data_IF_201155374640
#
_entry.id   IF_201155374640
#
_cell.length_a   1.000
_cell.length_b   1.000
_cell.length_c   1.000
_cell.angle_alpha   90.00
_cell.angle_beta   90.00
_cell.angle_gamma   90.00
#
_symmetry.space_group_name_H-M   'P 1'
#
loop_
_entity.id
_entity.type
_entity.pdbx_description
1 polymer ?
#
# COMPACT_ATOMS: atom_id res chain seq x y z
N UNK A 1 32.71 18.99 9.08
CA UNK A 1 32.38 19.18 7.35
C UNK A 1 30.85 18.09 7.15
N UNK A 2 30.19 19.03 7.03
CA UNK A 2 28.55 18.16 6.50
C UNK A 2 28.26 17.45 5.48
N UNK A 3 28.79 16.42 5.14
CA UNK A 3 28.64 16.00 3.86
C UNK A 3 26.72 15.43 3.51
N UNK A 4 26.53 16.79 2.59
CA UNK A 4 25.01 16.71 2.28
C UNK A 4 25.36 16.10 1.11
N UNK A 5 24.91 14.61 1.53
CA UNK A 5 24.56 13.68 0.24
C UNK A 5 22.67 14.66 -0.46
N UNK A 6 23.15 14.83 -1.84
CA UNK A 6 21.60 15.11 -2.57
C UNK A 6 20.66 14.34 -2.22
N UNK A 7 19.52 15.05 -1.73
CA UNK A 7 18.38 14.18 -1.70
C UNK A 7 17.90 13.35 -2.33
N UNK A 8 18.55 13.69 -4.06
CA UNK A 8 18.01 12.76 -4.50
C UNK A 8 18.37 11.06 -4.91
N UNK A 9 19.74 11.04 -4.51
CA UNK A 9 20.44 9.89 -4.41
C UNK A 9 19.83 8.64 -3.37
N UNK A 10 19.07 9.00 -2.32
CA UNK A 10 18.62 7.86 -1.63
C UNK A 10 17.12 7.14 -2.06
N UNK A 11 16.55 8.06 -2.44
CA UNK A 11 15.18 7.39 -3.07
C UNK A 11 15.65 6.48 -4.36
N UNK A 12 16.79 6.68 -4.83
CA UNK A 12 16.97 5.85 -6.10
C UNK A 12 17.55 4.76 -5.63
N UNK A 13 18.31 4.91 -4.50
CA UNK A 13 19.39 3.72 -3.81
C UNK A 13 17.96 2.54 -3.71
N UNK A 14 17.25 3.09 -2.82
CA UNK A 14 15.85 2.55 -2.27
C UNK A 14 14.80 1.54 -3.11
N UNK A 15 14.56 2.29 -4.10
CA UNK A 15 14.13 1.73 -5.20
C UNK A 15 14.67 1.03 -6.16
N UNK A 16 15.98 1.14 -6.59
CA UNK A 16 16.85 0.17 -7.54
C UNK A 16 16.84 -1.07 -6.52
N UNK A 17 17.52 -1.06 -5.26
CA UNK A 17 17.38 -2.12 -4.27
C UNK A 17 16.17 -2.71 -4.61
N UNK A 18 15.13 -2.37 -4.16
CA UNK A 18 13.60 -2.44 -4.23
C UNK A 18 13.47 -3.40 -5.73
N UNK A 19 13.54 -2.76 -6.89
CA UNK A 19 13.30 -3.17 -8.33
C UNK A 19 14.42 -4.69 -8.48
N UNK A 20 15.73 -4.79 -7.85
CA UNK A 20 16.70 -5.70 -8.15
C UNK A 20 16.04 -6.88 -7.10
N UNK A 21 15.66 -6.66 -6.19
CA UNK A 21 15.02 -7.65 -5.15
C UNK A 21 13.44 -8.12 -5.75
N UNK A 22 12.47 -7.49 -6.49
CA UNK A 22 11.63 -8.01 -7.43
C UNK A 22 12.05 -8.89 -8.41
N UNK A 23 13.29 -8.25 -9.16
CA UNK A 23 14.06 -8.56 -10.42
C UNK A 23 14.28 -10.02 -10.10
N UNK A 24 14.68 -10.00 -8.49
CA UNK A 24 15.31 -12.02 -8.32
C UNK A 24 14.36 -12.96 -7.82
N UNK A 25 12.64 -12.32 -8.11
CA UNK A 25 11.76 -13.31 -8.15
C UNK A 25 11.25 -12.88 -6.19
N UNK A 26 12.23 -11.59 -5.49
CA UNK A 26 11.20 -11.34 -3.97
C UNK A 26 10.13 -11.57 -4.72
N UNK A 27 9.41 -11.85 -3.52
CA UNK A 27 7.55 -11.97 -3.88
C UNK A 27 7.51 -11.54 -2.18
N UNK A 28 7.12 -10.35 -1.72
CA UNK A 28 6.85 -10.02 -0.28
C UNK A 28 5.92 -10.12 0.69
N UNK A 29 5.06 -11.20 0.04
CA UNK A 29 4.00 -11.62 0.81
C UNK A 29 3.84 -12.96 0.43
N UNK A 30 4.36 -13.95 0.09
CA UNK A 30 4.40 -15.65 -0.01
C UNK A 30 4.05 -15.98 1.29
N UNK A 31 4.74 -15.49 2.37
CA UNK A 31 4.77 -16.07 3.43
C UNK A 31 4.03 -15.69 4.86
N UNK A 32 2.89 -14.78 4.61
CA UNK A 32 2.25 -14.49 6.00
C UNK A 32 1.10 -15.17 6.47
N UNK A 33 1.31 -16.47 6.94
CA UNK A 33 0.09 -17.26 7.05
C UNK A 33 -1.56 -16.71 7.87
N UNK A 34 -1.55 -15.28 7.78
CA UNK A 34 -2.41 -14.89 8.89
C UNK A 34 -3.55 -14.07 7.88
N UNK A 35 -3.07 -13.85 6.63
CA UNK A 35 -4.06 -12.92 5.52
C UNK A 35 -5.01 -13.59 4.92
N UNK A 36 -5.08 -14.63 5.28
CA UNK A 36 -6.40 -15.49 4.49
C UNK A 36 -7.19 -15.10 4.66
N UNK A 37 -7.90 -14.71 3.75
CA UNK A 37 -9.62 -14.28 3.90
C UNK A 37 -10.36 -15.33 4.40
N UNK A 38 -11.63 -15.60 5.76
CA UNK A 38 -12.28 -16.51 5.98
C UNK A 38 -12.76 -17.38 4.02
N UNK A 39 -12.46 -18.47 4.21
CA UNK A 39 -12.73 -19.65 3.25
C UNK A 39 -14.21 -19.37 3.06
N UNK A 40 -15.37 -18.91 3.82
CA UNK A 40 -16.98 -19.39 4.04
C UNK A 40 -17.72 -18.68 3.41
N UNK A 41 -17.50 -17.67 2.90
CA UNK A 41 -18.90 -17.31 2.11
C UNK A 41 -18.38 -16.25 0.68
N UNK A 42 -17.42 -16.94 0.04
CA UNK A 42 -17.20 -16.19 -1.46
C UNK A 42 -18.57 -16.96 -2.32
N UNK A 43 -19.31 -15.81 -2.10
CA UNK A 43 -20.18 -15.73 -2.75
C UNK A 43 -20.09 -15.71 -4.55
N UNK A 44 -21.02 -15.54 -5.26
CA UNK A 44 -20.91 -15.04 -7.09
C UNK A 44 -20.94 -13.60 -6.98
N UNK A 45 -19.99 -13.27 -7.59
CA UNK A 45 -19.28 -11.78 -7.49
C UNK A 45 -20.35 -10.85 -7.95
N UNK A 46 -21.63 -10.51 -7.18
CA UNK A 46 -22.22 -8.95 -7.04
C UNK A 46 -22.33 -8.11 -7.40
N UNK A 47 -22.25 -7.17 -7.51
CA UNK A 47 -21.78 -5.55 -7.36
C UNK A 47 -23.47 -4.93 -7.13
N UNK A 48 -23.50 -4.80 -5.78
CA UNK A 48 -25.14 -4.31 -5.11
C UNK A 48 -24.97 -3.51 -5.71
N UNK A 49 -26.33 -3.33 -6.61
CA UNK A 49 -26.29 -1.72 -7.09
C UNK A 49 -26.68 -0.70 -6.44
N UNK A 50 -26.57 -1.11 -4.61
CA UNK A 50 -26.90 -0.01 -3.98
C UNK A 50 -25.26 0.36 -3.43
N UNK A 51 -24.06 -0.36 -3.86
CA UNK A 51 -22.70 -0.02 -3.82
C UNK A 51 -22.34 1.12 -4.73
N UNK A 52 -23.56 0.70 -5.92
CA UNK A 52 -23.07 1.63 -7.06
C UNK A 52 -23.78 3.46 -6.90
N UNK A 53 -25.51 3.22 -6.29
CA UNK A 53 -25.88 4.21 -6.17
C UNK A 53 -25.18 5.16 -4.90
N UNK A 54 -24.35 4.67 -3.93
CA UNK A 54 -23.25 5.28 -3.01
C UNK A 54 -22.46 6.10 -3.50
N UNK A 55 -21.51 5.71 -4.35
CA UNK A 55 -20.76 6.37 -4.93
C UNK A 55 -20.51 7.27 -5.99
N UNK A 56 -22.22 7.36 -6.68
CA UNK A 56 -22.59 7.91 -7.25
C UNK A 56 -23.32 9.32 -7.04
N UNK A 57 -23.88 8.90 -5.79
CA UNK A 57 -24.15 10.34 -4.91
C UNK A 57 -23.16 10.64 -4.20
N UNK A 58 -22.24 10.10 -3.57
CA UNK A 58 -21.06 10.66 -2.88
C UNK A 58 -20.16 11.50 -3.95
N UNK A 59 -20.30 11.30 -5.28
CA UNK A 59 -19.75 12.16 -6.53
C UNK A 59 -20.24 13.63 -6.90
N UNK A 60 -21.63 12.95 -6.98
CA UNK A 60 -22.89 14.04 -7.08
C UNK A 60 -22.98 15.52 -6.16
N UNK A 61 -22.40 15.15 -4.91
CA UNK A 61 -22.56 15.71 -4.05
C UNK A 61 -21.21 16.86 -4.03
N UNK A 62 -20.51 16.62 -4.92
CA UNK A 62 -19.46 17.52 -4.99
C UNK A 62 -19.71 18.91 -5.77
N UNK A 63 -18.90 19.64 -5.69
CA UNK A 63 -18.81 20.97 -6.44
C UNK A 63 -18.21 20.61 -7.71
N UNK A 64 -18.56 21.38 -9.00
CA UNK A 64 -17.58 21.11 -10.12
C UNK A 64 -16.43 21.18 -10.25
N UNK A 65 -15.58 21.90 -9.29
CA UNK A 65 -14.10 22.19 -9.38
C UNK A 65 -13.25 21.04 -8.46
N UNK A 66 -14.37 20.61 -7.41
CA UNK A 66 -14.30 19.26 -6.58
C UNK A 66 -14.37 18.04 -7.73
N UNK A 67 -15.48 17.90 -8.53
CA UNK A 67 -15.34 17.42 -9.26
C UNK A 67 -14.23 16.69 -10.53
N UNK A 68 -13.90 18.08 -11.04
CA UNK A 68 -12.81 17.69 -11.56
C UNK A 68 -11.33 17.39 -11.14
N UNK A 69 -11.20 17.90 -9.99
CA UNK A 69 -9.87 17.43 -8.92
C UNK A 69 -10.10 16.11 -8.49
N UNK A 70 -11.54 15.70 -8.53
CA UNK A 70 -11.95 14.39 -8.11
C UNK A 70 -11.26 12.96 -9.62
N UNK A 71 -11.96 13.41 -11.03
CA UNK A 71 -11.01 13.26 -11.99
C UNK A 71 -9.94 12.93 -12.40
N UNK A 72 -9.09 14.10 -12.23
CA UNK A 72 -7.46 14.38 -12.02
C UNK A 72 -6.83 13.40 -10.99
N UNK A 73 -7.63 12.72 -9.96
CA UNK A 73 -6.94 12.25 -9.07
C UNK A 73 -6.82 10.74 -9.58
N UNK A 74 -8.39 10.70 -10.17
CA UNK A 74 -8.50 8.99 -10.27
C UNK A 74 -7.75 8.58 -11.52
N UNK A 75 -7.67 9.75 -12.58
CA UNK A 75 -6.99 9.64 -13.75
C UNK A 75 -5.30 9.37 -13.82
N UNK A 76 -4.88 10.33 -12.37
CA UNK A 76 -3.34 10.07 -11.74
C UNK A 76 -3.29 8.42 -11.30
N UNK A 77 -4.09 7.80 -10.92
CA UNK A 77 -3.75 6.39 -10.32
C UNK A 77 -4.24 5.59 -11.71
N UNK A 78 -4.88 5.68 -12.64
CA UNK A 78 -4.55 4.97 -13.68
C UNK A 78 -2.94 5.30 -14.91
N UNK A 79 -2.80 6.30 -14.59
CA UNK A 79 -1.97 6.69 -15.61
C UNK A 79 -0.44 6.32 -14.83
N UNK A 80 -0.65 5.79 -13.68
CA UNK A 80 0.21 4.76 -12.99
C UNK A 80 0.49 3.29 -13.23
N UNK A 81 -0.46 3.07 -13.90
CA UNK A 81 -1.35 1.65 -13.48
C UNK A 81 -1.27 0.86 -12.48
N UNK A 82 -1.82 1.65 -11.80
CA UNK A 82 -2.33 1.26 -9.83
C UNK A 82 -3.73 1.19 -9.73
N UNK A 83 -4.56 1.56 -10.63
CA UNK A 83 -6.06 1.52 -10.92
C UNK A 83 -6.32 0.84 -12.70
N UNK A 84 -7.08 0.01 -12.63
CA UNK A 84 -7.16 -0.93 -14.06
C UNK A 84 -8.80 -0.52 -13.93
N UNK A 85 -9.45 0.04 -15.05
CA UNK A 85 -10.84 -0.10 -15.16
C UNK A 85 -11.05 -1.37 -15.77
N UNK A 86 -12.12 -1.78 -15.39
CA UNK A 86 -12.62 -2.83 -15.49
C UNK A 86 -14.27 -3.55 -15.59
N UNK A 87 -14.29 -4.06 -16.99
CA UNK A 87 -15.98 -4.58 -16.68
C UNK A 87 -16.67 -5.08 -16.23
N UNK A 88 -17.83 -5.44 -15.99
CA UNK A 88 -18.68 -7.36 -14.85
C UNK A 88 -17.61 -8.01 -15.32
N UNK A 89 -18.06 -8.09 -17.02
CA UNK A 89 -17.54 -9.65 -17.56
C UNK A 89 -16.29 -9.50 -17.04
N UNK A 90 -15.02 -9.12 -16.98
CA UNK A 90 -14.01 -8.93 -16.60
C UNK A 90 -13.92 -8.91 -15.61
N UNK A 91 -14.52 -8.67 -14.69
CA UNK A 91 -14.41 -9.17 -13.08
C UNK A 91 -14.60 -10.52 -12.91
N UNK A 92 -15.96 -10.77 -13.51
CA UNK A 92 -16.18 -12.45 -13.66
C UNK A 92 -15.54 -13.27 -14.40
N UNK A 93 -14.47 -13.09 -14.74
CA UNK A 93 -13.60 -13.80 -15.30
C UNK A 93 -12.32 -13.83 -14.25
N UNK A 94 -12.11 -12.84 -14.01
CA UNK A 94 -10.58 -12.80 -12.67
C UNK A 94 -10.87 -13.77 -11.79
N UNK A 95 -12.20 -13.20 -11.37
CA UNK A 95 -12.93 -13.67 -10.05
C UNK A 95 -12.72 -15.14 -9.88
N UNK A 96 -12.68 -16.34 -11.29
CA UNK A 96 -11.94 -17.39 -11.14
C UNK A 96 -10.97 -17.84 -10.99
N UNK A 97 -10.03 -17.15 -11.32
CA UNK A 97 -8.38 -17.07 -11.50
C UNK A 97 -7.59 -16.58 -9.92
N UNK A 98 -8.46 -15.26 -9.18
CA UNK A 98 -7.78 -14.61 -8.52
C UNK A 98 -8.88 -14.19 -7.53
N UNK A 99 -8.23 -14.01 -6.04
CA UNK A 99 -9.43 -13.51 -5.05
C UNK A 99 -9.53 -12.06 -5.40
N UNK A 100 -11.06 -11.91 -5.34
CA UNK A 100 -11.08 -9.95 -5.08
C UNK A 100 -12.00 -9.76 -3.97
N UNK A 101 -11.47 -8.36 -3.81
CA UNK A 101 -12.28 -8.38 -2.45
C UNK A 101 -13.94 -7.87 -2.65
N UNK A 102 -14.47 -7.77 -1.61
CA UNK A 102 -15.46 -6.72 -1.30
C UNK A 102 -15.80 -5.41 -2.31
N UNK A 103 -16.75 -4.94 -3.15
CA UNK A 103 -16.76 -3.60 -3.55
C UNK A 103 -16.83 -2.55 -2.49
N UNK A 104 -15.43 -1.27 -2.54
CA UNK A 104 -15.39 -0.90 -1.92
C UNK A 104 -15.49 0.84 -2.44
N UNK A 105 -16.29 1.60 -1.86
CA UNK A 105 -16.65 2.75 -2.38
C UNK A 105 -15.11 4.09 -2.43
N UNK A 106 -15.32 4.48 -3.59
CA UNK A 106 -14.44 5.61 -3.65
C UNK A 106 -14.81 6.93 -3.05
N UNK A 107 -14.46 7.93 -2.57
CA UNK A 107 -15.24 9.26 -2.74
C UNK A 107 -14.29 10.07 -2.33
N UNK A 108 -14.29 11.72 -2.25
CA UNK A 108 -13.43 12.47 -1.99
C UNK A 108 -13.10 12.96 -0.49
N UNK A 109 -12.09 13.07 0.06
CA UNK A 109 -12.00 14.29 1.20
C UNK A 109 -11.84 15.34 0.74
N UNK A 110 -12.49 16.20 0.67
CA UNK A 110 -12.04 17.95 0.23
C UNK A 110 -10.65 18.15 1.45
N UNK A 111 -10.08 18.98 1.12
CA UNK A 111 -8.53 19.38 1.50
C UNK A 111 -8.86 20.96 2.31
N UNK A 112 -8.22 20.76 3.49
CA UNK A 112 -8.51 22.17 3.95
C UNK A 112 -7.30 23.23 3.33
N UNK A 113 -6.99 24.40 3.91
CA UNK A 113 -6.13 25.53 3.67
C UNK A 113 -4.54 25.16 4.29
N UNK A 114 -4.81 23.57 4.38
CA UNK A 114 -3.33 23.05 5.03
C UNK A 114 -3.01 21.49 4.47
N UNK A 115 -4.09 21.23 3.55
CA UNK A 115 -4.45 19.45 3.29
C UNK A 115 -4.77 19.94 1.71
N UNK A 116 -3.95 19.02 0.85
CA UNK A 116 -4.63 19.02 -0.62
C UNK A 116 -5.80 17.96 -0.78
N UNK A 117 -6.89 17.86 -1.60
CA UNK A 117 -7.80 17.04 -2.00
C UNK A 117 -7.09 15.55 -1.80
N UNK A 118 -8.05 14.40 -1.23
CA UNK A 118 -7.64 12.68 -1.71
C UNK A 118 -8.75 12.38 -1.60
N UNK A 119 -9.06 11.41 -2.36
CA UNK A 119 -9.30 10.11 -2.70
C UNK A 119 -9.19 9.14 -1.11
N UNK A 120 -10.36 9.02 -0.22
CA UNK A 120 -10.63 8.27 0.41
C UNK A 120 -11.07 7.03 -0.28
N UNK A 121 -11.50 5.29 0.09
CA UNK A 121 -11.72 4.22 -0.10
C UNK A 121 -12.33 3.62 1.24
N UNK A 122 -13.86 3.35 1.37
CA UNK A 122 -14.73 2.39 2.47
C UNK A 122 -14.25 1.06 2.24
N UNK A 123 -13.44 0.83 3.37
CA UNK A 123 -13.23 -0.63 3.18
C UNK A 123 -13.72 -1.28 4.32
N UNK A 124 -14.69 -1.10 4.49
CA UNK A 124 -15.66 -1.99 5.82
C UNK A 124 -15.61 -2.76 5.73
N UNK A 125 -15.82 -2.89 4.74
CA UNK A 125 -16.96 -4.66 3.88
C UNK A 125 -15.51 -5.17 3.61
N UNK A 126 -14.70 -4.76 3.08
CA UNK A 126 -13.41 -5.97 2.95
C UNK A 126 -12.32 -6.28 4.09
N UNK A 127 -12.46 -5.07 5.03
CA UNK A 127 -12.03 -5.39 6.39
C UNK A 127 -12.58 -6.62 7.62
N UNK A 128 -14.05 -6.71 6.94
CA UNK A 128 -14.75 -7.78 7.76
C UNK A 128 -14.47 -9.29 7.14
N UNK A 129 -13.73 -9.31 5.60
CA UNK A 129 -13.74 -10.38 5.84
C UNK A 129 -11.86 -10.87 5.96
N UNK A 130 -11.46 -9.88 5.97
CA UNK A 130 -10.24 -10.18 6.31
C UNK A 130 -10.12 -11.24 8.23
N UNK A 131 -9.57 -12.01 8.48
CA UNK A 131 -9.12 -12.47 9.83
C UNK A 131 -8.36 -11.54 10.82
N UNK A 132 -8.82 -11.21 12.06
CA UNK A 132 -8.13 -10.16 13.18
C UNK A 132 -6.87 -10.57 13.29
N UNK A 133 -6.21 -10.50 12.61
CA UNK A 133 -4.67 -10.52 13.02
C UNK A 133 -4.52 -9.80 13.99
N UNK A 134 -3.71 -10.35 14.73
CA UNK A 134 -3.17 -9.40 15.92
C UNK A 134 -1.74 -8.72 15.39
N UNK A 135 -1.71 -7.71 15.16
CA UNK A 135 -1.20 -6.44 15.05
C UNK A 135 -0.10 -6.43 15.96
N UNK A 136 1.07 -7.21 15.52
CA UNK A 136 2.17 -7.06 16.46
C UNK A 136 2.81 -5.33 16.27
N UNK A 137 2.04 -4.62 17.00
CA UNK A 137 2.72 -3.25 17.28
C UNK A 137 3.53 -3.14 18.30
N UNK A 138 4.86 -2.71 17.98
CA UNK A 138 5.99 -2.32 18.93
C UNK A 138 5.39 -0.88 19.34
N UNK A 139 5.11 -1.22 20.57
CA UNK A 139 5.08 -0.11 21.19
C UNK A 139 6.42 1.04 20.68
N UNK A 140 5.93 2.95 20.49
CA UNK A 140 6.48 3.57 19.95
C UNK A 140 7.67 3.93 20.84
N UNK A 141 7.19 3.92 22.32
CA UNK A 141 7.99 3.95 23.77
C UNK A 141 9.38 3.09 23.41
N UNK A 142 9.37 1.68 23.33
CA UNK A 142 10.42 0.69 22.93
C UNK A 142 10.95 1.27 22.00
N UNK A 143 10.75 1.59 21.04
CA UNK A 143 11.67 2.44 19.66
C UNK A 143 12.61 3.74 19.93
N UNK A 144 11.60 4.42 20.64
CA UNK A 144 12.38 5.42 21.08
C UNK A 144 13.56 4.96 22.49
N UNK A 145 13.47 4.22 23.12
CA UNK A 145 14.07 3.89 24.51
C UNK A 145 15.47 3.00 23.48
N UNK A 146 15.46 2.13 22.54
CA UNK A 146 16.12 1.40 21.70
C UNK A 146 17.38 2.65 21.03
N UNK A 147 16.65 3.55 20.56
CA UNK A 147 17.38 4.76 19.59
C UNK A 147 18.06 5.28 20.83
N UNK A 148 17.33 5.40 22.00
CA UNK A 148 18.62 6.00 22.81
C UNK A 148 19.54 5.67 23.53
N UNK A 149 19.40 4.05 23.72
CA UNK A 149 20.26 3.06 24.23
C UNK A 149 21.54 2.41 23.38
N UNK A 150 20.80 2.38 21.80
CA UNK A 150 22.03 2.10 21.08
C UNK A 150 22.44 2.79 19.67
N UNK A 151 21.46 4.05 19.64
CA UNK A 151 21.63 4.67 18.56
C UNK A 151 23.13 5.62 18.59
N UNK A 152 23.61 5.70 17.15
CA UNK A 152 24.26 6.99 16.91
C UNK A 152 23.91 8.47 17.01
N UNK A 153 25.02 9.14 17.48
CA UNK A 153 24.71 10.37 17.13
C UNK A 153 24.03 11.06 16.47
N UNK A 154 24.47 10.84 15.12
CA UNK A 154 23.29 11.46 13.72
C UNK A 154 21.82 10.20 13.78
N UNK A 155 20.97 10.76 13.85
CA UNK A 155 19.51 9.83 13.52
C UNK A 155 19.18 10.35 12.12
N UNK A 156 18.52 9.60 11.09
CA UNK A 156 17.77 9.97 10.11
C UNK A 156 16.59 9.92 10.08
N UNK A 157 15.34 10.46 9.74
CA UNK A 157 13.96 9.97 9.93
C UNK A 157 13.48 10.60 8.98
N UNK A 158 12.75 9.12 8.29
CA UNK A 158 11.93 9.09 6.88
C UNK A 158 11.03 8.88 7.22
N UNK A 159 9.65 10.08 6.42
CA UNK A 159 8.80 9.36 6.36
C UNK A 159 8.17 8.94 4.89
N UNK A 160 7.32 7.63 4.88
CA UNK A 160 7.42 6.51 3.99
C UNK A 160 5.60 6.27 3.89
N UNK A 161 4.97 7.61 3.41
CA UNK A 161 3.47 8.30 3.63
C UNK A 161 3.04 7.66 2.15
N UNK A 162 3.92 7.55 1.56
CA UNK A 162 3.45 6.56 0.37
C UNK A 162 3.57 5.47 -0.34
N UNK A 163 4.26 4.54 0.80
CA UNK A 163 5.21 3.39 0.75
C UNK A 163 3.84 2.43 1.11
N UNK A 164 2.64 2.64 1.27
CA UNK A 164 1.65 1.66 0.86
C UNK A 164 1.00 1.62 -0.12
N UNK A 165 0.72 2.95 -0.96
CA UNK A 165 0.40 2.18 -2.52
C UNK A 165 1.83 1.40 -3.06
N UNK A 166 2.72 1.39 -3.14
CA UNK A 166 3.90 0.63 -3.35
C UNK A 166 3.64 -0.84 -3.20
N UNK A 167 2.68 -0.99 -2.06
CA UNK A 167 3.12 -2.45 -1.47
C UNK A 167 1.96 -2.63 -2.59
N UNK A 168 1.96 -4.47 -3.24
CA UNK A 168 1.45 -5.13 -4.03
C UNK A 168 1.37 -6.44 -3.70
N UNK A 169 -0.52 -6.89 -3.25
CA UNK A 169 -1.00 -8.19 -2.97
C UNK A 169 -0.69 -9.64 -3.87
N UNK A 170 -0.35 -10.39 -3.39
CA UNK A 170 -0.30 -11.31 -4.15
C UNK A 170 -1.19 -12.29 -4.05
N UNK A 171 -1.99 -12.51 -5.40
CA UNK A 171 -3.47 -13.48 -5.39
C UNK A 171 -4.62 -12.47 -4.91
N UNK A 172 -4.53 -11.24 -4.59
CA UNK A 172 -6.10 -10.41 -4.03
C UNK A 172 -5.49 -9.24 -4.73
N UNK A 173 -6.81 -8.96 -5.19
CA UNK A 173 -7.19 -7.69 -5.65
C UNK A 173 -8.17 -6.55 -5.01
N UNK A 174 -7.87 -5.31 -5.05
CA UNK A 174 -9.38 -4.50 -4.46
C UNK A 174 -10.28 -4.43 -5.45
N UNK A 175 -11.48 -4.44 -5.36
CA UNK A 175 -12.79 -3.90 -5.82
C UNK A 175 -13.19 -2.62 -5.80
N UNK A 176 -12.76 -1.63 -6.75
CA UNK A 176 -13.03 0.17 -6.40
C UNK A 176 -14.22 0.46 -6.74
N UNK A 177 -15.23 0.63 -6.63
CA UNK A 177 -16.28 1.74 -7.15
C UNK A 177 -15.92 3.30 -6.98
N UNK A 178 -16.01 3.58 -8.33
CA UNK A 178 -16.08 5.42 -8.49
C UNK A 178 -16.99 5.65 -9.45
N UNK A 179 -17.98 6.47 -9.13
CA UNK A 179 -19.02 6.48 -9.15
C UNK A 179 -19.45 5.27 -9.84
N UNK A 180 -20.28 5.20 -11.68
CA UNK A 180 -20.88 4.25 -11.86
C UNK A 180 -19.63 3.30 -12.52
N UNK A 181 -18.13 4.05 -12.22
CA UNK A 181 -17.38 2.93 -13.14
C UNK A 181 -16.41 1.65 -11.74
N UNK A 182 -15.78 0.85 -12.30
CA UNK A 182 -15.23 0.00 -11.55
C UNK A 182 -13.94 -0.08 -11.99
N UNK A 183 -13.08 -0.32 -10.93
CA UNK A 183 -11.94 -0.08 -11.42
C UNK A 183 -11.16 -1.60 -10.27
N UNK A 184 -9.97 -2.05 -10.22
CA UNK A 184 -9.38 -2.80 -10.01
C UNK A 184 -7.79 -2.45 -9.39
N UNK A 185 -7.18 -3.12 -8.53
CA UNK A 185 -6.15 -2.84 -8.12
C UNK A 185 -5.29 -3.85 -7.03
N UNK A 186 -3.80 -4.30 -7.39
CA UNK A 186 -3.34 -4.88 -7.28
C UNK A 186 -3.02 -4.40 -6.06
N UNK A 187 -2.62 -3.70 -5.89
CA UNK A 187 -1.86 -2.37 -4.77
C UNK A 187 -2.93 -2.43 -3.33
N UNK A 188 -1.74 -2.74 -2.22
CA UNK A 188 -2.57 -2.52 -0.92
C UNK A 188 -3.10 -0.45 -0.64
N UNK A 189 -4.42 -0.28 -0.85
CA UNK A 189 -4.94 0.64 -1.45
C UNK A 189 -5.45 0.81 0.99
N UNK A 190 -5.68 2.40 0.62
CA UNK A 190 -5.15 2.95 2.09
C UNK A 190 -7.10 3.10 2.74
N UNK A 191 -6.62 2.40 4.32
CA UNK A 191 -7.71 2.09 5.34
C UNK A 191 -8.22 0.35 5.23
N UNK A 192 -7.24 -0.16 4.11
CA UNK A 192 -7.50 -1.96 5.11
C UNK A 192 -6.72 -2.02 5.93
N UNK A 193 -7.51 -2.93 6.88
CA UNK A 193 -6.94 -3.21 8.83
C UNK A 193 -5.59 -3.38 8.27
N UNK A 194 -5.69 -4.76 7.24
CA UNK A 194 -4.32 -5.39 7.23
C UNK A 194 -2.91 -4.54 7.32
N UNK A 195 -3.25 -3.39 6.36
CA UNK A 195 -2.37 -3.04 5.56
C UNK A 195 -1.07 -2.28 6.49
N UNK A 196 -1.23 -1.85 7.59
CA UNK A 196 0.14 -1.38 8.41
C UNK A 196 0.91 -2.57 8.75
N UNK A 197 0.75 -3.50 9.35
CA UNK A 197 1.15 -4.81 9.17
C UNK A 197 2.16 -5.19 8.21
N UNK A 198 1.69 -5.32 6.68
CA UNK A 198 1.91 -6.06 5.58
C UNK A 198 3.26 -4.44 5.53
N UNK A 199 3.09 -3.33 5.71
CA UNK A 199 4.26 -2.66 5.74
C UNK A 199 5.41 -2.92 6.43
N UNK A 200 4.87 -2.69 7.76
CA UNK A 200 5.98 -2.89 9.44
C UNK A 200 6.86 -4.55 8.37
N UNK A 201 6.21 -5.54 8.09
CA UNK A 201 6.69 -6.45 7.80
C UNK A 201 7.89 -6.53 6.57
N UNK A 202 7.25 -5.60 5.84
CA UNK A 202 8.16 -5.67 4.23
C UNK A 202 9.37 -4.80 4.50
N UNK A 203 9.54 -3.63 5.41
CA UNK A 203 10.51 -2.61 5.93
C UNK A 203 11.51 -3.35 6.69
N UNK A 204 10.39 -4.09 7.71
CA UNK A 204 11.27 -4.67 8.62
C UNK A 204 12.14 -5.81 7.74
N UNK A 205 11.95 -6.59 6.83
CA UNK A 205 12.84 -7.58 5.84
C UNK A 205 13.70 -6.56 5.19
N UNK A 206 12.99 -5.30 4.54
CA UNK A 206 14.22 -4.82 3.86
C UNK A 206 15.14 -4.22 4.68
N UNK A 207 15.14 -3.84 6.14
CA UNK A 207 16.40 -3.27 6.92
C UNK A 207 16.78 -4.24 7.33
N UNK A 208 16.65 -5.43 7.46
CA UNK A 208 17.45 -6.98 7.77
C UNK A 208 18.36 -7.15 6.55
N UNK A 209 17.95 -6.98 4.79
CA UNK A 209 19.14 -7.48 4.32
C UNK A 209 19.82 -6.29 4.13
N UNK A 210 19.16 -5.07 4.23
CA UNK A 210 20.28 -3.88 4.61
C UNK A 210 21.60 -4.01 5.73
N UNK A 211 21.01 -4.42 6.77
CA UNK A 211 22.64 -4.81 7.43
C UNK A 211 22.94 -5.70 7.45
N UNK A 212 22.27 -6.95 7.14
CA UNK A 212 23.32 -8.01 5.96
C UNK A 212 24.09 -7.88 5.68
N UNK A 213 24.01 -6.59 4.26
CA UNK A 213 24.60 -6.14 3.18
C UNK A 213 25.93 -5.04 3.85
N UNK A 214 25.42 -4.20 4.25
CA UNK A 214 26.32 -3.20 5.36
C UNK A 214 27.12 -4.20 6.08
N UNK A 215 26.62 -4.98 6.67
CA UNK A 215 28.32 -6.13 7.82
C UNK A 215 28.92 -6.54 6.71
N UNK A 216 28.29 -7.48 5.48
CA UNK A 216 29.39 -8.43 4.79
C UNK A 216 30.00 -7.14 3.76
N UNK A 217 29.64 -5.84 3.73
CA UNK A 217 30.43 -4.78 2.89
C UNK A 217 31.32 -4.51 3.78
N UNK A 218 31.15 -3.98 5.40
CA UNK A 218 32.45 -3.31 6.17
C UNK A 218 33.52 -5.06 6.56
N UNK A 219 32.74 -6.10 6.26
CA UNK A 219 33.79 -7.40 6.70
C UNK A 219 35.00 -7.19 5.38
N UNK A 220 33.88 -7.12 3.75
CA UNK A 220 34.86 -7.45 2.81
C UNK A 220 36.37 -6.45 3.44
N UNK A 221 35.83 -5.08 3.64
CA UNK A 221 36.60 -3.94 3.61
C UNK A 221 37.77 -4.41 4.49
N UNK A 222 37.61 -5.06 5.93
CA UNK A 222 38.37 -5.26 6.74
C UNK A 222 39.71 -6.66 6.21
N UNK A 223 38.99 -7.45 5.48
CA UNK A 223 38.86 -8.59 4.95
C UNK A 223 40.16 -7.96 3.84
N UNK A 224 40.52 -6.82 2.90
CA UNK A 224 40.77 -6.56 1.80
C UNK A 224 41.62 -4.99 2.41
N UNK A 225 41.99 -4.55 3.97
CA UNK A 225 42.62 -3.71 4.38
C UNK A 225 43.42 -4.74 5.70
N UNK A 226 43.45 -6.15 5.84
CA UNK A 226 44.37 -6.81 6.67
C UNK A 226 44.85 -7.88 5.67
#
# INVERSE_FOLDING_TARGET
EEMIIPFDAVPTICTDLLNRLVSRGWQPMRNCPNWVPDSASWQQMSIPSSVRRIAERAYERLSTQQQEAFDELVHGYQKRGWWIARTEEELQQLSRSTRILPPSVVFMIPGTNRRRDRLAVDQRRANRSFTRGSSSSVAVSICIAAARLYGAAPMWVMDCSRAFCKLRWVGLLALLVVRSELFTSDRCVCGVTTGPGSLGHTLGELIAVLRTLCAATLLCFLLLCF
#
